data_IF_699014128483
#
_entry.id   IF_699014128483
#
_cell.length_a   1.000
_cell.length_b   1.000
_cell.length_c   1.000
_cell.angle_alpha   90.00
_cell.angle_beta   90.00
_cell.angle_gamma   90.00
#
_symmetry.space_group_name_H-M   'P 1'
#
loop_
_entity.id
_entity.type
_entity.pdbx_description
1 polymer ?
#
# COMPACT_ATOMS: atom_id res chain seq x y z
N UNK A 1 -48.99 9.53 8.60
CA UNK A 1 -50.03 8.83 8.79
C UNK A 1 -49.22 7.71 10.30
N UNK A 2 -49.04 7.53 11.14
CA UNK A 2 -48.30 6.82 12.01
C UNK A 2 -49.49 5.80 12.04
N UNK A 3 -49.75 4.51 11.60
CA UNK A 3 -50.83 3.84 12.10
C UNK A 3 -50.18 3.24 13.82
N UNK A 4 -50.85 3.91 14.79
CA UNK A 4 -50.69 3.28 15.82
C UNK A 4 -50.12 1.52 16.03
N UNK A 5 -49.31 1.80 16.75
CA UNK A 5 -49.22 0.28 17.24
C UNK A 5 -49.72 -0.14 18.31
N UNK A 6 -50.68 -0.48 18.37
CA UNK A 6 -51.45 -1.14 19.30
C UNK A 6 -50.50 -2.75 20.33
N UNK A 7 -50.13 -2.11 21.49
CA UNK A 7 -48.87 -3.31 21.36
C UNK A 7 -49.55 -4.43 22.46
N UNK A 8 -50.99 -4.50 21.99
CA UNK A 8 -51.29 -5.82 22.79
C UNK A 8 -51.97 -6.44 22.13
N UNK A 9 -52.17 -5.94 20.70
CA UNK A 9 -52.78 -7.03 19.94
C UNK A 9 -51.89 -8.57 19.51
N UNK A 10 -52.41 -9.34 19.27
CA UNK A 10 -52.15 -10.64 19.18
C UNK A 10 -52.49 -11.14 18.22
N UNK A 11 -52.02 -12.53 17.33
CA UNK A 11 -52.11 -13.12 16.38
C UNK A 11 -52.15 -14.47 16.55
N UNK A 12 -52.67 -15.35 15.48
CA UNK A 12 -52.60 -16.93 15.69
C UNK A 12 -51.57 -16.98 14.32
N UNK A 13 -50.32 -18.17 14.86
CA UNK A 13 -49.61 -18.47 13.65
C UNK A 13 -50.14 -19.84 13.45
N UNK A 14 -50.19 -19.92 11.74
CA UNK A 14 -51.52 -21.04 11.10
C UNK A 14 -50.24 -21.63 11.17
N UNK A 15 -49.18 -21.89 11.00
CA UNK A 15 -48.11 -23.30 11.79
C UNK A 15 -48.08 -24.11 12.82
N UNK A 16 -47.95 -23.22 14.07
CA UNK A 16 -47.80 -23.80 15.49
C UNK A 16 -49.03 -23.64 15.93
N UNK A 17 -50.32 -22.79 15.76
CA UNK A 17 -51.37 -22.90 16.44
C UNK A 17 -51.90 -22.01 17.37
N UNK A 18 -50.36 -21.39 17.76
CA UNK A 18 -50.36 -20.68 18.97
C UNK A 18 -50.70 -19.00 18.93
N UNK A 19 -51.94 -18.71 19.92
CA UNK A 19 -51.71 -17.26 20.04
C UNK A 19 -50.49 -16.57 20.53
N UNK A 20 -49.63 -15.48 19.77
CA UNK A 20 -48.32 -14.65 19.97
C UNK A 20 -48.83 -12.88 20.23
N UNK A 21 -48.63 -12.26 20.57
CA UNK A 21 -48.52 -10.99 20.29
C UNK A 21 -47.86 -10.65 19.05
N UNK A 22 -48.26 -9.75 18.71
CA UNK A 22 -47.37 -9.24 17.00
C UNK A 22 -46.28 -9.23 16.78
N UNK A 23 -45.33 -8.68 18.51
CA UNK A 23 -44.09 -8.60 18.43
C UNK A 23 -43.38 -9.75 18.25
N UNK A 24 -43.78 -11.21 18.25
CA UNK A 24 -43.30 -12.29 17.97
C UNK A 24 -43.16 -12.30 16.77
N UNK A 25 -43.73 -11.56 15.73
CA UNK A 25 -44.25 -11.69 14.21
C UNK A 25 -43.06 -10.80 13.52
N UNK A 26 -42.06 -11.35 12.70
CA UNK A 26 -41.51 -10.54 12.06
C UNK A 26 -41.96 -9.20 11.27
N UNK A 27 -41.14 -8.16 11.14
CA UNK A 27 -41.64 -7.29 10.34
C UNK A 27 -41.75 -7.38 8.75
N UNK A 28 -42.74 -6.89 8.20
CA UNK A 28 -43.65 -7.06 7.30
C UNK A 28 -44.07 -5.77 6.36
N UNK A 29 -43.41 -4.87 6.19
CA UNK A 29 -44.12 -3.60 5.77
C UNK A 29 -45.23 -3.58 5.14
N UNK A 30 -45.32 -4.50 3.95
CA UNK A 30 -45.82 -4.38 2.53
C UNK A 30 -48.02 -4.87 3.42
N UNK A 31 -47.68 -5.34 4.68
CA UNK A 31 -48.94 -5.85 5.20
C UNK A 31 -49.50 -4.68 5.93
N UNK A 32 -51.23 -5.05 6.34
CA UNK A 32 -52.05 -3.97 6.99
C UNK A 32 -51.69 -3.81 8.33
N UNK A 33 -50.68 -4.72 9.00
CA UNK A 33 -50.51 -4.59 10.34
C UNK A 33 -49.25 -4.92 10.70
N UNK A 34 -48.37 -4.57 9.57
CA UNK A 34 -46.74 -4.44 9.30
C UNK A 34 -45.83 -5.81 10.00
N UNK A 35 -46.60 -6.76 9.88
CA UNK A 35 -46.05 -8.00 10.63
C UNK A 35 -46.49 -9.53 9.67
N UNK A 36 -45.91 -10.07 9.80
CA UNK A 36 -45.47 -11.40 9.39
C UNK A 36 -46.98 -12.36 9.58
N UNK A 37 -47.35 -13.29 8.62
CA UNK A 37 -48.36 -14.13 9.22
C UNK A 37 -47.80 -15.76 10.20
N UNK A 38 -46.61 -15.57 10.02
CA UNK A 38 -45.67 -16.73 11.05
C UNK A 38 -45.18 -16.29 11.85
N UNK A 39 -45.03 -16.72 13.13
CA UNK A 39 -44.56 -15.92 14.35
C UNK A 39 -42.69 -16.51 13.99
N UNK A 40 -42.06 -15.50 14.38
CA UNK A 40 -40.48 -15.74 14.20
C UNK A 40 -39.81 -17.05 14.35
N UNK A 41 -40.40 -17.91 14.73
CA UNK A 41 -39.38 -19.40 14.87
C UNK A 41 -39.83 -19.76 13.69
N UNK A 42 -41.26 -20.64 13.51
CA UNK A 42 -41.98 -20.67 12.39
C UNK A 42 -41.75 -20.09 10.89
N UNK A 43 -41.31 -19.04 11.15
CA UNK A 43 -40.72 -18.41 9.72
C UNK A 43 -39.60 -18.60 9.39
N UNK A 44 -38.81 -18.91 10.39
CA UNK A 44 -37.27 -19.20 10.31
C UNK A 44 -36.82 -20.23 9.92
N UNK A 45 -37.74 -21.94 10.36
CA UNK A 45 -38.15 -22.96 10.10
C UNK A 45 -38.21 -22.78 8.57
N UNK A 46 -39.34 -21.94 7.83
CA UNK A 46 -39.59 -22.12 6.64
C UNK A 46 -38.73 -21.67 6.01
N UNK A 47 -38.38 -20.22 6.12
CA UNK A 47 -37.00 -19.57 5.52
C UNK A 47 -35.84 -20.56 5.23
N UNK A 48 -35.46 -21.54 6.18
CA UNK A 48 -34.18 -22.18 6.41
C UNK A 48 -34.42 -23.72 5.37
N UNK A 49 -35.41 -24.17 5.40
CA UNK A 49 -36.21 -25.64 3.85
C UNK A 49 -36.56 -24.54 2.72
N UNK A 50 -36.64 -23.18 2.64
CA UNK A 50 -36.64 -22.47 1.50
C UNK A 50 -35.60 -22.18 0.90
N UNK A 51 -34.38 -22.23 1.46
CA UNK A 51 -33.08 -21.94 1.60
C UNK A 51 -32.18 -23.05 0.97
N UNK A 52 -32.49 -24.17 1.52
CA UNK A 52 -32.17 -25.33 1.58
C UNK A 52 -32.87 -25.73 -0.36
N UNK A 53 -34.00 -25.91 -0.45
CA UNK A 53 -34.92 -26.77 -1.28
C UNK A 53 -33.35 -25.19 -2.53
N UNK A 54 -33.86 -24.01 -2.15
CA UNK A 54 -32.76 -23.52 -3.48
C UNK A 54 -31.56 -23.53 -3.89
N UNK A 55 -30.46 -23.60 -2.87
CA UNK A 55 -29.42 -23.98 -2.99
C UNK A 55 -28.98 -25.27 -3.73
N UNK A 56 -30.02 -26.41 -3.44
CA UNK A 56 -30.01 -28.04 -3.82
C UNK A 56 -30.48 -27.70 -5.19
N UNK A 57 -31.55 -27.26 -5.91
CA UNK A 57 -31.80 -26.05 -6.77
C UNK A 57 -30.49 -25.87 -8.08
N UNK A 58 -29.68 -25.17 -7.27
CA UNK A 58 -28.64 -23.95 -7.69
C UNK A 58 -27.27 -24.60 -7.22
N UNK A 59 -27.08 -26.10 -7.18
CA UNK A 59 -25.64 -27.17 -6.74
C UNK A 59 -24.80 -26.24 -6.16
N UNK A 60 -25.28 -25.11 -4.71
CA UNK A 60 -24.95 -24.17 -3.77
C UNK A 60 -24.55 -25.21 -2.72
N UNK A 61 -23.44 -25.13 -2.00
CA UNK A 61 -23.20 -25.64 -1.11
C UNK A 61 -23.72 -24.41 0.06
N UNK A 62 -24.72 -24.82 1.18
CA UNK A 62 -24.80 -23.77 2.39
C UNK A 62 -24.02 -24.12 2.93
N UNK A 63 -23.29 -22.98 3.53
CA UNK A 63 -22.60 -22.77 4.58
C UNK A 63 -23.00 -22.62 5.79
N UNK A 64 -22.33 -23.80 6.99
CA UNK A 64 -23.16 -23.84 8.25
C UNK A 64 -22.46 -22.36 8.97
N UNK A 65 -23.67 -21.62 9.58
CA UNK A 65 -23.55 -20.75 10.37
C UNK A 65 -22.20 -21.10 11.51
N UNK A 66 -20.95 -20.89 11.38
CA UNK A 66 -19.91 -20.97 12.82
C UNK A 66 -20.27 -20.28 13.80
N UNK A 67 -20.77 -20.29 15.60
CA UNK A 67 -20.91 -19.57 16.61
C UNK A 67 -19.26 -19.49 17.26
N UNK A 68 -19.04 -18.78 17.47
CA UNK A 68 -17.94 -18.37 18.51
C UNK A 68 -18.24 -18.05 20.18
N UNK A 69 -17.78 -18.33 21.16
CA UNK A 69 -18.26 -18.11 22.55
C UNK A 69 -17.73 -16.33 22.22
N UNK A 70 -18.17 -15.84 23.52
CA UNK A 70 -18.01 -14.18 24.06
C UNK A 70 -16.45 -14.00 24.27
N UNK A 71 -16.07 -12.80 23.05
CA UNK A 71 -14.69 -12.64 23.42
C UNK A 71 -13.81 -13.73 22.23
N UNK A 72 -14.16 -14.76 21.25
CA UNK A 72 -13.51 -14.94 20.37
C UNK A 72 -14.38 -14.52 18.98
N UNK A 73 -13.70 -15.18 18.06
CA UNK A 73 -14.06 -14.96 16.60
C UNK A 73 -13.45 -16.00 15.80
N UNK A 74 -14.26 -16.56 14.70
CA UNK A 74 -13.60 -17.89 13.75
C UNK A 74 -13.21 -16.90 12.85
N UNK A 75 -12.20 -17.50 12.54
CA UNK A 75 -11.17 -17.03 11.15
C UNK A 75 -11.73 -17.64 9.62
N UNK A 76 -12.87 -17.11 8.49
CA UNK A 76 -13.24 -18.08 7.34
C UNK A 76 -11.84 -18.60 6.60
N UNK A 77 -10.81 -17.96 6.89
CA UNK A 77 -9.62 -18.53 5.86
C UNK A 77 -8.79 -19.73 6.78
N UNK A 78 -8.17 -19.26 7.32
CA UNK A 78 -7.38 -20.30 8.21
C UNK A 78 -7.92 -21.15 9.40
N UNK A 79 -9.38 -21.11 9.41
CA UNK A 79 -10.47 -21.98 10.02
C UNK A 79 -10.45 -22.07 12.00
N UNK A 80 -9.53 -21.47 12.25
CA UNK A 80 -9.17 -21.14 13.64
C UNK A 80 -9.77 -20.71 14.48
N UNK A 81 -10.53 -20.60 15.72
CA UNK A 81 -10.90 -19.82 16.63
C UNK A 81 -9.87 -18.89 17.43
N UNK A 82 -10.17 -17.64 17.36
CA UNK A 82 -9.00 -16.98 17.72
C UNK A 82 -9.80 -15.57 18.74
N UNK A 83 -8.97 -15.15 19.90
CA UNK A 83 -9.40 -13.94 20.39
C UNK A 83 -9.90 -13.01 19.55
N UNK A 84 -11.33 -11.95 19.91
CA UNK A 84 -11.13 -10.57 19.21
C UNK A 84 -9.90 -9.78 18.88
N UNK A 85 -9.06 -9.47 20.01
CA UNK A 85 -7.68 -9.04 19.52
C UNK A 85 -6.71 -9.47 18.67
N UNK A 86 -6.61 -10.60 18.26
CA UNK A 86 -5.87 -10.96 16.94
C UNK A 86 -6.99 -10.93 15.81
N UNK A 87 -8.10 -9.80 15.41
CA UNK A 87 -8.48 -9.64 14.45
C UNK A 87 -8.42 -7.91 14.54
N UNK A 88 -8.22 -7.35 13.47
CA UNK A 88 -7.73 -5.91 12.93
C UNK A 88 -9.08 -5.24 13.72
N UNK A 89 -9.26 -4.18 14.04
CA UNK A 89 -10.54 -2.79 14.73
C UNK A 89 -10.87 -2.74 13.21
N UNK A 90 -12.23 -2.71 13.07
CA UNK A 90 -12.83 -2.22 12.20
C UNK A 90 -14.55 -1.68 12.94
N UNK A 91 -14.08 -0.08 12.66
CA UNK A 91 -15.21 0.58 13.67
C UNK A 91 -16.65 0.79 12.61
N UNK A 92 -16.44 0.00 11.23
CA UNK A 92 -17.65 -0.04 10.43
C UNK A 92 -18.56 -1.63 10.48
N UNK A 93 -18.15 -2.81 11.59
CA UNK A 93 -18.66 -3.86 11.77
C UNK A 93 -19.56 -3.54 12.81
N UNK A 94 -20.96 -4.05 13.60
CA UNK A 94 -21.51 -3.91 14.87
C UNK A 94 -20.62 -4.66 15.94
N UNK A 95 -19.47 -5.44 15.57
CA UNK A 95 -18.65 -6.49 16.43
C UNK A 95 -17.67 -5.58 16.90
N UNK A 96 -17.01 -4.36 15.74
CA UNK A 96 -16.29 -3.40 15.88
C UNK A 96 -14.43 -4.21 15.99
N UNK A 97 -14.97 -5.50 15.51
CA UNK A 97 -13.60 -6.61 14.68
C UNK A 97 -13.71 -6.62 13.53
N UNK A 98 -12.60 -6.90 12.67
CA UNK A 98 -12.56 -7.56 11.44
C UNK A 98 -13.18 -8.97 11.07
N UNK A 99 -13.19 -9.43 10.26
CA UNK A 99 -13.84 -10.73 9.86
C UNK A 99 -12.87 -11.85 9.45
N UNK A 100 -11.54 -11.39 9.16
CA UNK A 100 -10.28 -12.50 9.32
C UNK A 100 -9.38 -12.02 10.46
N UNK A 101 -8.46 -12.90 11.06
CA UNK A 101 -7.49 -12.61 11.94
C UNK A 101 -6.43 -11.80 11.26
N UNK A 102 -5.25 -11.29 11.84
CA UNK A 102 -4.40 -10.19 11.36
C UNK A 102 -3.36 -10.81 10.06
N UNK A 103 -3.31 -12.41 10.23
CA UNK A 103 -2.30 -12.65 9.02
C UNK A 103 -3.07 -13.03 8.11
N UNK A 104 -4.29 -13.78 8.16
CA UNK A 104 -5.11 -13.94 7.09
C UNK A 104 -5.40 -12.42 6.52
N UNK A 105 -5.72 -11.52 6.96
CA UNK A 105 -5.84 -10.21 6.88
C UNK A 105 -4.66 -9.60 5.94
N UNK A 106 -3.77 -10.08 6.45
CA UNK A 106 -2.52 -9.38 5.57
C UNK A 106 -2.40 -9.68 4.33
N UNK A 107 -2.09 -11.06 4.21
CA UNK A 107 -2.38 -11.94 3.56
C UNK A 107 -3.07 -11.74 2.05
N UNK A 108 -4.74 -11.60 2.23
CA UNK A 108 -5.55 -10.89 1.75
C UNK A 108 -5.11 -9.12 1.47
N UNK A 109 -4.64 -8.51 2.23
CA UNK A 109 -4.06 -7.10 1.42
C UNK A 109 -3.34 -6.68 0.57
N UNK A 110 -2.11 -8.27 0.15
CA UNK A 110 -1.20 -8.26 -0.16
C UNK A 110 -1.57 -8.75 -1.54
N UNK A 111 -2.24 -9.78 -1.76
CA UNK A 111 -2.59 -10.53 -2.95
C UNK A 111 -3.69 -9.39 -3.43
N UNK A 112 -5.06 -8.60 -2.86
CA UNK A 112 -5.45 -7.94 -3.50
C UNK A 112 -4.81 -7.10 -4.11
N UNK A 113 -3.64 -5.60 -3.68
CA UNK A 113 -2.69 -5.22 -3.71
C UNK A 113 -2.38 -5.61 -5.16
N UNK A 114 -2.30 -6.99 -5.40
CA UNK A 114 -1.12 -7.25 -6.48
C UNK A 114 -2.25 -7.99 -7.31
N UNK A 115 -3.78 -8.08 -7.69
CA UNK A 115 -4.70 -8.45 -8.45
C UNK A 115 -5.01 -6.99 -9.13
N UNK A 116 -5.21 -5.99 -7.76
CA UNK A 116 -5.64 -4.64 -8.61
C UNK A 116 -4.45 -3.17 -9.06
N UNK A 117 -3.17 -4.16 -8.51
CA UNK A 117 -2.07 -3.22 -9.27
C UNK A 117 -1.23 -4.15 -10.23
N UNK A 118 -1.41 -4.97 -10.28
CA UNK A 118 -0.12 -5.69 -11.04
C UNK A 118 0.45 -6.41 -10.41
N UNK A 119 1.47 -5.02 -9.98
CA UNK A 119 2.58 -5.62 -8.96
C UNK A 119 2.70 -4.54 -7.59
N UNK A 120 3.33 -4.72 -6.67
CA UNK A 120 3.72 -4.19 -5.62
C UNK A 120 4.29 -3.17 -5.91
N UNK A 121 5.33 -2.81 -6.97
CA UNK A 121 6.31 -1.42 -7.75
C UNK A 121 4.96 -0.52 -8.35
N UNK A 122 4.23 -1.34 -8.70
CA UNK A 122 2.94 -0.46 -9.38
C UNK A 122 2.13 0.00 -8.83
N UNK A 123 1.84 -0.26 -7.59
CA UNK A 123 0.98 0.03 -6.27
C UNK A 123 1.79 1.03 -5.64
N UNK A 124 3.03 1.22 -5.38
CA UNK A 124 3.69 2.38 -4.87
C UNK A 124 3.85 3.49 -5.85
N UNK A 125 4.75 2.65 -7.32
CA UNK A 125 4.31 4.18 -7.86
C UNK A 125 3.20 5.14 -8.37
N UNK A 126 2.47 4.50 -8.49
CA UNK A 126 1.08 4.67 -8.77
C UNK A 126 0.27 5.78 -7.33
N UNK A 127 0.74 5.26 -6.25
CA UNK A 127 0.17 5.89 -5.11
C UNK A 127 1.57 7.20 -4.72
N UNK A 128 2.17 7.31 -4.77
CA UNK A 128 3.48 8.01 -5.06
C UNK A 128 3.51 9.20 -5.92
N UNK A 129 3.76 8.77 -7.18
CA UNK A 129 4.09 9.14 -8.74
C UNK A 129 3.25 9.57 -9.74
N UNK A 130 1.62 8.93 -9.37
CA UNK A 130 1.06 8.62 -10.41
C UNK A 130 1.22 7.97 -11.87
N UNK A 131 2.36 7.00 -11.83
CA UNK A 131 3.43 6.70 -12.46
C UNK A 131 2.72 4.80 -12.64
N UNK A 132 2.41 4.21 -13.76
CA UNK A 132 2.78 2.87 -13.70
C UNK A 132 4.15 2.22 -14.26
N UNK A 133 4.79 1.20 -13.79
CA UNK A 133 5.80 0.73 -13.99
C UNK A 133 6.49 0.79 -15.54
N UNK A 134 5.28 0.85 -16.67
CA UNK A 134 5.47 1.04 -17.88
C UNK A 134 6.06 2.43 -18.47
N UNK A 135 5.44 3.52 -16.66
CA UNK A 135 5.67 5.07 -17.53
C UNK A 135 6.78 5.07 -17.12
N UNK A 136 7.32 4.61 -15.96
CA UNK A 136 9.06 4.61 -15.30
C UNK A 136 9.83 3.90 -16.57
N UNK A 137 9.29 2.82 -17.20
CA UNK A 137 10.28 2.04 -18.11
C UNK A 137 10.51 2.64 -19.40
N UNK A 138 9.37 3.88 -19.57
CA UNK A 138 9.24 4.65 -21.40
C UNK A 138 10.55 5.83 -20.50
N UNK A 139 10.30 6.03 -19.30
CA UNK A 139 11.22 7.56 -19.22
C UNK A 139 12.32 6.67 -19.37
N UNK A 140 13.08 5.50 -18.67
CA UNK A 140 14.34 5.04 -18.51
C UNK A 140 14.87 5.14 -20.23
N UNK A 141 14.13 4.47 -21.14
CA UNK A 141 14.12 4.13 -22.51
C UNK A 141 14.48 6.09 -23.20
N UNK A 142 13.87 7.32 -22.80
CA UNK A 142 13.79 8.08 -23.21
C UNK A 142 15.20 8.74 -22.72
N UNK A 143 15.35 8.21 -21.53
CA UNK A 143 17.02 8.79 -21.18
C UNK A 143 18.54 7.82 -21.56
N UNK A 144 18.03 6.62 -22.41
CA UNK A 144 18.80 5.83 -23.48
C UNK A 144 19.18 5.02 -21.98
N UNK A 145 18.95 4.37 -21.27
CA UNK A 145 18.57 3.47 -20.35
C UNK A 145 19.58 4.11 -18.89
N UNK A 146 20.27 4.97 -18.98
CA UNK A 146 20.75 5.29 -17.78
C UNK A 146 20.37 6.71 -17.32
N UNK A 147 20.75 7.18 -16.14
CA UNK A 147 20.45 8.05 -15.27
C UNK A 147 20.73 9.82 -16.47
N UNK A 148 19.55 10.07 -15.63
CA UNK A 148 19.35 11.63 -16.28
C UNK A 148 20.80 12.66 -15.74
N UNK A 149 21.30 12.16 -14.71
CA UNK A 149 22.24 13.75 -14.13
C UNK A 149 24.17 12.61 -14.91
N UNK A 150 23.96 11.83 -14.39
CA UNK A 150 25.79 11.25 -14.86
C UNK A 150 25.80 10.39 -16.14
N UNK A 151 24.60 9.81 -16.64
CA UNK A 151 24.82 9.57 -17.96
C UNK A 151 25.47 8.13 -18.27
N UNK A 152 25.67 7.25 -16.85
CA UNK A 152 27.00 6.36 -16.49
C UNK A 152 26.42 4.93 -16.34
N UNK A 153 25.36 5.37 -15.00
CA UNK A 153 24.83 4.30 -14.42
C UNK A 153 23.30 4.15 -14.22
N UNK A 154 22.58 2.84 -14.22
CA UNK A 154 21.27 2.26 -14.61
C UNK A 154 20.56 2.95 -13.52
N UNK A 155 19.54 4.02 -14.41
CA UNK A 155 18.54 4.60 -13.01
C UNK A 155 17.89 3.42 -12.39
N UNK A 156 17.77 3.79 -10.94
CA UNK A 156 16.88 3.01 -9.61
C UNK A 156 16.03 3.75 -8.67
N UNK A 157 15.57 5.22 -9.27
CA UNK A 157 14.78 5.86 -8.52
C UNK A 157 14.12 6.69 -9.53
N UNK A 158 12.36 7.50 -9.17
CA UNK A 158 11.76 8.53 -9.51
C UNK A 158 12.11 9.52 -8.87
N UNK A 159 12.79 10.43 -9.75
CA UNK A 159 13.06 11.95 -9.11
C UNK A 159 12.02 12.73 -9.34
N UNK A 160 11.67 13.50 -8.39
CA UNK A 160 10.53 14.66 -8.34
C UNK A 160 10.80 15.53 -7.27
N UNK A 161 10.74 16.61 -7.94
CA UNK A 161 10.39 17.93 -8.06
C UNK A 161 9.12 18.00 -6.27
N UNK A 162 9.95 18.42 -4.49
CA UNK A 162 9.91 18.45 -3.90
C UNK A 162 8.68 19.80 -3.52
N UNK A 163 8.48 20.60 -3.92
CA UNK A 163 7.58 21.51 -3.84
C UNK A 163 6.16 21.17 -5.24
N UNK A 164 6.23 20.85 -6.12
CA UNK A 164 4.99 20.52 -7.39
C UNK A 164 4.70 19.19 -7.28
N UNK A 165 5.97 18.20 -6.73
CA UNK A 165 5.37 16.48 -6.80
C UNK A 165 5.68 16.26 -7.96
N UNK A 166 5.69 16.88 -9.29
CA UNK A 166 6.35 16.39 -10.52
C UNK A 166 7.36 15.96 -10.51
N UNK A 167 7.24 14.93 -10.90
CA UNK A 167 8.45 14.03 -11.77
C UNK A 167 9.47 14.81 -13.01
N UNK A 168 10.87 14.63 -12.44
CA UNK A 168 11.84 14.91 -12.92
C UNK A 168 12.72 14.19 -13.94
N UNK A 169 12.85 13.15 -13.35
CA UNK A 169 13.65 12.28 -14.68
C UNK A 169 13.43 10.90 -13.35
N UNK A 170 14.74 9.74 -13.93
CA UNK A 170 15.32 8.73 -13.12
C UNK A 170 16.39 8.59 -13.33
N UNK A 171 16.80 8.85 -11.91
CA UNK A 171 18.24 8.43 -11.39
C UNK A 171 19.06 7.64 -10.51
N UNK A 172 20.10 7.75 -11.00
CA UNK A 172 21.05 6.71 -10.04
C UNK A 172 20.90 6.64 -9.00
N UNK A 173 20.91 5.49 -7.80
CA UNK A 173 21.36 5.77 -6.38
C UNK A 173 22.31 7.53 -5.76
N UNK A 174 23.14 7.35 -6.62
CA UNK A 174 24.31 8.26 -6.11
C UNK A 174 23.79 9.64 -5.99
N UNK A 175 23.53 9.53 -7.45
CA UNK A 175 22.90 11.19 -8.33
C UNK A 175 21.72 11.78 -7.33
N UNK A 176 20.93 10.70 -7.39
CA UNK A 176 19.73 10.87 -6.17
C UNK A 176 19.85 11.46 -4.67
N UNK A 177 21.01 10.54 -3.94
CA UNK A 177 21.50 11.25 -3.04
C UNK A 177 22.73 12.10 -2.99
N UNK A 178 23.00 13.01 -3.97
CA UNK A 178 23.87 13.71 -4.22
C UNK A 178 22.70 15.09 -4.06
N UNK A 179 21.89 14.90 -4.74
CA UNK A 179 20.48 16.18 -4.47
C UNK A 179 20.11 16.26 -2.80
N UNK A 180 19.62 15.43 -2.83
CA UNK A 180 19.29 14.84 -1.28
C UNK A 180 20.18 15.54 -0.60
N UNK A 181 21.74 15.35 -0.18
CA UNK A 181 22.42 15.89 0.59
C UNK A 181 22.34 17.51 -0.15
N UNK A 182 22.34 17.40 -1.08
CA UNK A 182 22.25 19.36 -1.20
C UNK A 182 20.91 19.77 -1.11
N UNK A 183 20.12 18.62 -0.49
CA UNK A 183 18.65 19.21 -0.35
C UNK A 183 17.58 19.85 -1.74
N UNK A 184 18.39 19.60 -2.48
CA UNK A 184 17.53 20.34 -3.59
C UNK A 184 18.02 21.80 -4.25
N UNK A 185 19.03 22.48 -3.40
CA UNK A 185 19.34 23.73 -3.29
C UNK A 185 20.19 23.67 -4.32
N UNK A 186 20.06 24.16 -5.68
CA UNK A 186 21.13 24.77 -6.66
C UNK A 186 21.65 25.81 -6.51
N UNK A 187 22.13 26.40 -5.04
CA UNK A 187 23.44 27.01 -5.15
C UNK A 187 23.91 26.57 -3.96
N UNK A 188 24.05 25.76 -3.55
CA UNK A 188 25.00 24.48 -2.67
C UNK A 188 25.80 23.54 -3.70
N UNK A 189 24.88 23.43 -4.76
CA UNK A 189 25.37 23.18 -6.50
C UNK A 189 26.54 23.51 -6.90
N UNK A 190 26.20 24.96 -7.20
CA UNK A 190 27.26 25.98 -7.30
C UNK A 190 27.76 25.95 -6.74
N UNK A 191 27.87 26.01 -5.12
CA UNK A 191 29.20 26.57 -4.23
C UNK A 191 30.04 25.15 -4.02
N UNK A 192 29.61 23.90 -4.38
CA UNK A 192 30.23 22.46 -4.81
C UNK A 192 31.13 22.82 -5.92
N UNK A 193 30.85 22.79 -6.74
CA UNK A 193 31.83 23.26 -7.74
C UNK A 193 32.37 24.09 -8.16
N UNK A 194 32.34 25.34 -7.63
CA UNK A 194 32.98 26.16 -7.07
C UNK A 194 35.06 25.81 -6.26
N UNK A 195 34.20 25.22 -5.38
CA UNK A 195 35.02 24.48 -4.23
C UNK A 195 35.45 23.60 -4.78
N UNK A 196 34.99 22.79 -5.87
CA UNK A 196 35.89 21.30 -6.91
C UNK A 196 37.32 22.62 -7.46
N UNK A 197 36.55 23.41 -8.32
CA UNK A 197 37.37 24.20 -9.35
C UNK A 197 39.09 24.93 -8.98
N UNK A 198 38.42 25.57 -7.22
CA UNK A 198 39.27 26.15 -6.98
C UNK A 198 40.50 25.52 -5.64
N UNK A 199 39.87 23.76 -5.34
CA UNK A 199 40.75 23.24 -4.60
C UNK A 199 41.43 21.82 -5.54
N UNK A 200 41.22 21.72 -6.30
CA UNK A 200 41.44 21.06 -7.39
C UNK A 200 43.52 21.20 -7.61
N UNK A 201 43.65 20.12 -7.57
CA UNK A 201 45.23 20.03 -8.03
C UNK A 201 45.31 19.78 -9.56
N UNK A 202 46.09 20.38 -10.61
CA UNK A 202 46.43 20.27 -11.63
C UNK A 202 48.07 19.84 -12.17
N UNK A 203 48.13 18.91 -13.05
CA UNK A 203 49.52 18.31 -12.53
C UNK A 203 50.25 19.12 -14.30
N UNK A 204 50.90 20.22 -14.37
CA UNK A 204 51.46 20.93 -15.08
C UNK A 204 52.82 20.29 -15.56
N UNK A 205 53.17 19.84 -16.89
CA UNK A 205 54.03 19.34 -17.49
C UNK A 205 55.62 20.51 -17.46
N UNK A 206 56.67 20.38 -16.02
CA UNK A 206 58.06 21.37 -15.98
C UNK A 206 58.60 20.96 -17.39
N UNK A 207 59.24 19.98 -17.55
CA UNK A 207 60.18 19.52 -18.49
C UNK A 207 59.45 17.52 -18.67
N UNK A 208 60.53 16.98 -19.46
CA UNK A 208 60.55 15.99 -19.55
C UNK A 208 60.45 14.71 -19.11
N UNK A 209 59.16 14.00 -18.18
CA UNK A 209 58.98 13.10 -17.01
C UNK A 209 58.83 14.13 -15.95
N UNK A 210 59.27 15.19 -15.61
CA UNK A 210 59.16 15.84 -14.61
C UNK A 210 57.38 16.86 -14.51
N UNK A 211 56.79 16.71 -13.37
CA UNK A 211 55.37 17.49 -13.69
C UNK A 211 55.26 18.15 -12.01
N UNK A 212 54.65 19.26 -12.00
CA UNK A 212 54.69 20.05 -10.71
C UNK A 212 52.81 20.07 -10.72
N UNK A 213 52.48 19.83 -9.22
CA UNK A 213 51.05 19.98 -8.71
C UNK A 213 51.23 21.57 -8.53
N UNK A 214 50.20 21.91 -9.07
CA UNK A 214 49.78 23.47 -8.84
C UNK A 214 48.27 23.45 -8.58
N UNK A 215 47.48 24.45 -7.56
CA UNK A 215 46.27 24.62 -7.61
C UNK A 215 46.43 25.90 -7.13
N UNK A 216 44.97 26.80 -8.21
CA UNK A 216 45.21 27.95 -7.74
C UNK A 216 44.79 28.97 -6.26
N UNK A 217 44.60 28.10 -5.29
CA UNK A 217 44.47 28.76 -3.80
C UNK A 217 44.93 27.78 -2.67
N UNK A 218 46.07 26.71 -3.12
CA UNK A 218 46.85 25.78 -2.32
C UNK A 218 48.08 25.32 -2.46
N UNK A 219 48.96 25.82 -1.57
CA UNK A 219 50.21 25.55 -1.48
C UNK A 219 50.68 24.06 -1.67
N UNK A 220 51.52 24.00 -2.42
CA UNK A 220 51.63 22.48 -2.89
C UNK A 220 52.00 20.87 -1.14
N UNK A 221 51.39 20.17 -1.28
CA UNK A 221 51.73 18.94 0.22
C UNK A 221 53.28 18.87 -0.58
N UNK A 222 53.97 18.91 0.80
CA UNK A 222 54.94 18.46 1.23
C UNK A 222 55.65 17.66 1.39
N UNK A 223 54.64 16.41 0.42
CA UNK A 223 55.26 14.98 0.39
C UNK A 223 56.02 14.93 -0.82
N UNK A 224 56.94 14.04 -0.74
CA UNK A 224 58.03 13.46 -1.82
C UNK A 224 57.31 12.94 -2.96
N UNK A 225 57.69 13.40 -4.19
CA UNK A 225 57.31 13.34 -5.85
C UNK A 225 57.20 11.68 -5.88
N UNK A 226 57.63 10.77 -5.50
CA UNK A 226 58.03 9.16 -5.26
C UNK A 226 56.01 8.96 -4.92
N UNK A 227 55.54 9.14 -4.07
CA UNK A 227 54.42 8.66 -3.70
C UNK A 227 53.19 9.52 -3.73
N UNK A 228 53.34 10.77 -4.94
CA UNK A 228 52.53 11.40 -5.48
C UNK A 228 51.98 10.66 -7.29
N UNK A 229 53.19 9.84 -7.39
CA UNK A 229 52.91 9.64 -8.71
C UNK A 229 51.68 8.08 -8.59
N UNK A 230 51.52 7.36 -7.42
CA UNK A 230 50.71 6.94 -7.60
C UNK A 230 48.89 7.07 -6.82
N UNK A 231 48.95 8.07 -6.54
CA UNK A 231 47.62 8.58 -6.15
C UNK A 231 46.90 9.01 -7.47
N UNK A 232 47.38 9.40 -8.20
CA UNK A 232 46.33 10.27 -9.71
C UNK A 232 45.67 9.05 -10.16
N UNK A 233 46.74 7.89 -10.51
CA UNK A 233 46.61 6.92 -11.58
C UNK A 233 45.10 5.80 -11.28
N UNK A 234 44.30 5.95 -9.75
CA UNK A 234 43.61 5.58 -9.34
C UNK A 234 41.86 6.17 -9.60
N UNK A 235 41.93 7.25 -10.44
CA UNK A 235 40.78 7.93 -10.48
C UNK A 235 39.86 7.54 -12.09
N UNK A 236 40.31 6.23 -12.25
CA UNK A 236 39.68 5.46 -13.44
C UNK A 236 39.33 4.77 -12.83
N UNK A 237 37.43 4.24 -12.39
CA UNK A 237 36.86 3.14 -11.73
C UNK A 237 35.59 3.49 -11.84
#
# INVERSE_FOLDING_TARGET
MILDFDPDSSARCPDCGEVKPLAAFPRAAARKNGRGLYCSPCFALRYRQHRERKAAKEGRTIRPQRTAPDGFAYCPDCQELKPLEDFPRNRSTSTGRGNYCKPCHNVRGRENRILRHGSTRDYHLRRRYGLTSEDVDRMVEEQGGLCAICQEREPKHVDHDHVTGSVRGVLCSCCNQALGNARDRPDILRAAIDYLERTTWTRERVCMGVYRLTSPHRAAPSRSSSELQHLISSRRG
#
